data_IF_978695437522
#
_entry.id   IF_978695437522
#
_cell.length_a   1.000
_cell.length_b   1.000
_cell.length_c   1.000
_cell.angle_alpha   90.00
_cell.angle_beta   90.00
_cell.angle_gamma   90.00
#
_symmetry.space_group_name_H-M   'P 1'
#
loop_
_entity.id
_entity.type
_entity.pdbx_description
1 polymer ?
#
# COMPACT_ATOMS: atom_id res chain seq x y z
N UNK A 1 20.38 -13.96 9.36
CA UNK A 1 20.17 -14.76 8.18
C UNK A 1 20.51 -14.13 6.99
N UNK A 2 20.78 -14.46 5.59
CA UNK A 2 20.80 -13.77 4.40
C UNK A 2 20.09 -13.54 3.59
N UNK A 3 19.50 -12.27 3.24
CA UNK A 3 18.44 -12.22 2.89
C UNK A 3 18.32 -12.86 1.02
N UNK A 4 17.47 -13.54 0.77
CA UNK A 4 16.71 -14.27 -0.45
C UNK A 4 17.15 -13.32 -1.14
N UNK A 5 17.81 -13.81 -2.48
CA UNK A 5 18.38 -13.00 -3.47
C UNK A 5 16.97 -12.58 -4.37
N UNK A 6 15.54 -13.20 -4.66
CA UNK A 6 14.77 -12.79 -4.90
C UNK A 6 14.04 -11.42 -4.50
N UNK A 7 14.15 -11.54 -2.77
CA UNK A 7 13.32 -10.57 -1.85
C UNK A 7 14.35 -8.92 -2.10
N UNK A 8 15.98 -9.81 -2.26
CA UNK A 8 17.13 -8.48 -2.55
C UNK A 8 16.55 -7.64 -3.78
N UNK A 9 16.49 -8.79 -4.82
CA UNK A 9 16.15 -7.78 -5.72
C UNK A 9 14.69 -7.19 -5.62
N UNK A 10 13.43 -7.68 -5.55
CA UNK A 10 12.90 -6.78 -5.08
C UNK A 10 12.90 -5.54 -4.07
N UNK A 11 13.40 -5.82 -3.32
CA UNK A 11 14.19 -4.58 -2.29
C UNK A 11 14.77 -3.36 -3.49
N UNK A 12 15.90 -4.24 -4.11
CA UNK A 12 16.45 -2.81 -4.84
C UNK A 12 15.65 -2.09 -6.11
N UNK A 13 14.25 -2.66 -6.48
CA UNK A 13 13.94 -2.25 -7.56
C UNK A 13 12.59 -1.68 -7.08
N UNK A 14 11.76 -1.92 -5.88
CA UNK A 14 10.56 -1.21 -5.34
C UNK A 14 10.81 -0.67 -4.43
N UNK A 15 12.02 -0.50 -3.59
CA UNK A 15 12.06 0.86 -2.71
C UNK A 15 13.19 1.53 -2.86
N UNK A 16 12.60 3.11 -2.62
CA UNK A 16 14.11 4.46 -2.39
C UNK A 16 15.98 3.70 -2.08
N UNK A 17 15.66 3.19 -0.76
CA UNK A 17 16.55 2.50 -0.33
C UNK A 17 16.39 1.17 0.50
N UNK A 18 16.90 0.23 -0.21
CA UNK A 18 17.06 -1.57 0.65
C UNK A 18 17.55 -1.50 2.32
N UNK A 19 17.95 -0.75 2.51
CA UNK A 19 18.30 -0.19 4.15
C UNK A 19 17.11 0.42 4.89
N UNK A 20 16.25 0.33 4.15
CA UNK A 20 14.91 1.13 4.83
C UNK A 20 13.85 0.31 4.93
N UNK A 21 14.07 -0.98 4.77
CA UNK A 21 12.82 -2.26 4.82
C UNK A 21 12.80 -2.08 5.94
N UNK A 22 11.29 -2.54 5.96
CA UNK A 22 10.19 -2.52 7.23
C UNK A 22 9.73 -3.62 7.43
N UNK A 23 10.89 -4.76 7.57
CA UNK A 23 10.45 -6.07 8.18
C UNK A 23 9.56 -6.25 9.74
N UNK A 24 8.66 -7.25 9.66
CA UNK A 24 7.81 -7.38 10.73
C UNK A 24 8.81 -7.96 11.56
N UNK A 25 8.16 -7.96 13.01
CA UNK A 25 8.85 -8.52 14.32
C UNK A 25 7.88 -10.27 14.27
N UNK A 26 8.59 -10.98 14.52
CA UNK A 26 7.69 -12.73 14.41
C UNK A 26 6.64 -12.66 15.06
N UNK A 27 6.54 -12.10 16.19
CA UNK A 27 5.44 -11.91 17.24
C UNK A 27 4.21 -11.39 16.40
N UNK A 28 4.52 -10.29 15.59
CA UNK A 28 3.45 -9.76 15.22
C UNK A 28 3.18 -10.78 13.86
N UNK A 29 3.88 -11.19 13.09
CA UNK A 29 3.23 -12.49 12.08
C UNK A 29 2.42 -13.06 13.08
N UNK A 30 2.41 -14.22 14.03
CA UNK A 30 2.04 -14.88 14.84
C UNK A 30 0.59 -14.76 15.19
N UNK A 31 0.80 -13.35 15.67
CA UNK A 31 -0.63 -12.23 16.24
C UNK A 31 -1.55 -12.56 14.71
N UNK A 32 -0.86 -12.15 13.46
CA UNK A 32 -1.63 -12.07 12.52
C UNK A 32 -2.25 -13.41 12.05
N UNK A 33 -1.61 -14.33 12.14
CA UNK A 33 -1.75 -15.63 11.88
C UNK A 33 -2.97 -16.78 13.09
N UNK A 34 -2.16 -15.95 14.16
CA UNK A 34 -3.69 -16.58 15.06
C UNK A 34 -5.09 -15.73 14.63
N UNK A 35 -4.84 -14.70 14.51
CA UNK A 35 -6.62 -14.17 14.05
C UNK A 35 -7.30 -14.40 13.15
N UNK A 36 -6.49 -14.57 11.98
CA UNK A 36 -6.90 -15.03 11.29
C UNK A 36 -7.43 -17.00 10.56
N UNK A 37 -6.85 -17.84 11.48
CA UNK A 37 -6.94 -18.99 11.83
C UNK A 37 -6.29 -19.80 10.69
N UNK A 38 -5.09 -19.36 10.40
CA UNK A 38 -4.03 -19.27 9.09
C UNK A 38 -2.92 -19.19 8.90
N UNK A 39 -2.03 -20.06 8.46
CA UNK A 39 -0.48 -19.68 8.68
C UNK A 39 0.08 -19.45 7.33
N UNK A 40 0.67 -18.48 7.44
CA UNK A 40 1.03 -17.82 5.73
C UNK A 40 2.51 -18.77 5.72
N UNK A 41 2.06 -19.05 3.94
CA UNK A 41 3.06 -19.63 3.01
C UNK A 41 4.56 -19.13 4.06
N UNK A 42 5.58 -20.08 3.51
CA UNK A 42 6.73 -20.43 4.45
C UNK A 42 7.41 -19.12 3.54
N UNK A 43 7.38 -18.74 2.35
CA UNK A 43 7.80 -17.98 1.50
C UNK A 43 7.67 -16.74 1.78
N UNK A 44 5.76 -16.17 1.80
CA UNK A 44 5.59 -15.20 2.45
C UNK A 44 6.16 -14.76 3.85
N UNK A 45 5.72 -15.68 4.61
CA UNK A 45 6.37 -14.84 6.29
C UNK A 45 8.15 -14.92 6.04
N UNK A 46 8.87 -15.61 5.08
CA UNK A 46 10.18 -15.46 5.33
C UNK A 46 10.30 -13.66 4.32
N UNK A 47 9.28 -13.64 3.48
CA UNK A 47 9.44 -12.12 2.93
C UNK A 47 9.16 -11.13 3.81
N UNK A 48 7.85 -11.30 4.84
CA UNK A 48 7.71 -10.22 5.89
C UNK A 48 8.52 -9.87 7.05
N UNK A 49 9.76 -11.33 7.10
CA UNK A 49 10.64 -11.12 8.53
C UNK A 49 12.14 -10.15 7.72
N UNK A 50 11.69 -10.49 6.51
CA UNK A 50 13.35 -9.88 5.67
C UNK A 50 13.25 -8.44 5.21
N UNK A 51 11.62 -8.18 4.64
CA UNK A 51 11.73 -6.49 3.73
C UNK A 51 10.53 -6.47 4.06
N UNK A 52 9.03 -6.82 4.50
CA UNK A 52 8.16 -6.14 5.05
C UNK A 52 7.46 -5.60 3.82
N UNK A 53 5.87 -4.75 3.91
CA UNK A 53 5.51 -4.92 2.52
C UNK A 53 5.11 -3.31 2.23
N UNK A 54 6.17 -2.41 2.36
CA UNK A 54 5.98 -0.88 2.48
C UNK A 54 7.09 -1.01 0.97
N UNK A 55 6.23 -0.89 -0.32
CA UNK A 55 6.77 -0.48 -1.47
C UNK A 55 7.09 0.65 -1.99
N UNK A 56 8.06 1.43 -3.00
CA UNK A 56 7.97 3.23 -3.41
C UNK A 56 7.52 3.09 -4.67
N UNK A 57 7.73 2.08 -5.33
CA UNK A 57 7.76 2.03 -6.65
C UNK A 57 6.45 1.43 -7.30
N UNK A 58 5.76 1.76 -8.59
CA UNK A 58 4.63 0.84 -9.12
C UNK A 58 4.64 0.03 -10.32
N UNK A 59 4.52 -0.79 -10.52
CA UNK A 59 4.24 -1.78 -11.82
C UNK A 59 3.48 -0.43 -12.45
N UNK A 60 4.74 -0.28 -13.67
CA UNK A 60 4.12 0.64 -14.92
C UNK A 60 3.21 0.15 -15.75
N UNK A 61 1.73 -0.07 -15.71
CA UNK A 61 1.15 -1.03 -16.42
C UNK A 61 0.43 -0.90 -18.37
N UNK A 62 1.11 0.61 -18.01
CA UNK A 62 1.13 1.25 -19.57
C UNK A 62 2.05 1.18 -20.84
N UNK A 63 3.30 0.49 -20.11
CA UNK A 63 4.42 0.15 -20.53
C UNK A 63 4.65 -1.36 -20.84
N UNK A 64 3.70 -2.21 -20.60
CA UNK A 64 3.42 -3.74 -20.89
C UNK A 64 3.00 -3.88 -22.01
N UNK A 65 3.49 -4.47 -22.64
CA UNK A 65 2.99 -5.43 -24.32
C UNK A 65 1.69 -6.07 -23.99
N UNK A 66 0.94 -5.98 -24.70
CA UNK A 66 -0.58 -6.05 -25.13
C UNK A 66 -1.06 -7.79 -25.05
N UNK A 67 0.31 -8.46 -25.07
CA UNK A 67 0.18 -9.92 -24.86
C UNK A 67 -0.05 -10.47 -23.14
N UNK A 68 0.54 -9.31 -22.53
CA UNK A 68 0.57 -10.19 -20.93
C UNK A 68 -0.27 -9.80 -20.21
N UNK A 69 -1.77 -9.23 -20.58
CA UNK A 69 -2.65 -8.19 -20.41
C UNK A 69 -2.99 -8.93 -19.00
N UNK A 70 -3.60 -10.09 -18.98
CA UNK A 70 -4.86 -10.50 -18.06
C UNK A 70 -4.09 -11.07 -16.83
N UNK A 71 -2.74 -11.64 -16.88
CA UNK A 71 -1.88 -12.26 -16.00
C UNK A 71 -1.38 -10.80 -14.78
N UNK A 72 -0.88 -10.09 -15.93
CA UNK A 72 -0.13 -8.99 -15.45
C UNK A 72 -1.51 -7.90 -14.78
N UNK A 73 -3.05 -7.87 -15.40
CA UNK A 73 -3.53 -6.71 -14.71
C UNK A 73 -3.68 -7.10 -13.36
N UNK A 74 -3.84 -8.52 -12.95
CA UNK A 74 -4.08 -9.19 -11.74
C UNK A 74 -2.94 -8.83 -10.79
N UNK A 75 -1.60 -9.04 -11.37
CA UNK A 75 -0.11 -8.92 -10.37
C UNK A 75 0.18 -7.74 -10.37
N UNK A 76 -0.62 -6.39 -11.19
CA UNK A 76 0.36 -5.48 -10.91
C UNK A 76 -0.55 -4.70 -9.13
N UNK A 77 -1.41 -5.28 -8.52
CA UNK A 77 -1.63 -5.45 -6.87
C UNK A 77 -0.54 -5.39 -6.46
N UNK A 78 0.72 -6.02 -6.51
CA UNK A 78 1.53 -6.57 -5.53
C UNK A 78 2.70 -5.56 -5.25
N UNK A 79 1.94 -3.75 -6.08
CA UNK A 79 2.86 -3.31 -5.27
C UNK A 79 1.91 -2.16 -4.33
N UNK A 80 0.88 -2.94 -3.84
CA UNK A 80 0.08 -1.89 -3.01
C UNK A 80 0.01 -3.56 -1.63
N UNK A 81 0.75 -4.14 -1.27
CA UNK A 81 1.24 -4.51 -0.33
C UNK A 81 0.48 -4.57 0.92
N UNK A 82 -0.84 -4.94 1.47
CA UNK A 82 -1.52 -5.28 2.69
C UNK A 82 -0.69 -5.14 4.17
N UNK A 83 -0.61 -4.45 4.42
CA UNK A 83 -0.29 -4.29 6.24
C UNK A 83 -0.76 -5.55 7.00
N UNK A 84 -0.31 -6.13 7.85
CA UNK A 84 -0.98 -7.24 8.84
C UNK A 84 -2.45 -6.94 9.06
N UNK A 85 -2.45 -6.10 9.86
CA UNK A 85 -4.08 -5.50 10.13
C UNK A 85 -4.63 -5.54 9.18
N UNK A 86 -4.53 -4.77 7.85
CA UNK A 86 -5.71 -4.84 6.53
C UNK A 86 -5.76 -5.79 6.03
N UNK A 87 -4.84 -7.21 6.60
CA UNK A 87 -5.23 -8.38 6.26
C UNK A 87 -5.95 -8.77 7.07
N UNK A 88 -5.88 -8.79 8.32
CA UNK A 88 -7.17 -9.37 9.39
C UNK A 88 -8.60 -8.60 8.93
N UNK A 89 -8.15 -7.43 8.78
CA UNK A 89 -9.94 -6.65 8.70
C UNK A 89 -10.30 -6.98 7.34
N UNK A 90 -9.74 -7.27 6.19
CA UNK A 90 -10.21 -7.29 4.71
C UNK A 90 -10.48 -8.89 4.67
N UNK A 91 -10.02 -9.60 5.34
CA UNK A 91 -10.40 -11.37 5.53
C UNK A 91 -12.10 -11.18 5.77
N UNK A 92 -12.38 -10.54 6.84
CA UNK A 92 -13.84 -10.85 7.11
C UNK A 92 -14.74 -9.98 6.49
N UNK A 93 -14.22 -9.05 5.34
CA UNK A 93 -15.02 -8.44 4.43
C UNK A 93 -15.00 -9.38 3.29
N UNK A 94 -14.40 -9.91 2.37
CA UNK A 94 -14.50 -10.63 1.56
C UNK A 94 -14.67 -12.05 1.38
N UNK A 95 -14.39 -12.84 2.17
CA UNK A 95 -14.69 -14.74 2.55
C UNK A 95 -13.73 -14.84 3.40
N UNK A 96 -14.30 -16.11 4.35
CA UNK A 96 -14.05 -16.56 5.44
C UNK A 96 -12.54 -17.88 4.72
N UNK A 97 -12.97 -17.58 3.68
CA UNK A 97 -11.92 -18.73 2.70
C UNK A 97 -10.40 -18.19 2.11
N UNK A 98 -10.44 -16.81 2.05
CA UNK A 98 -9.55 -15.80 1.16
C UNK A 98 -8.79 -14.84 2.11
N UNK A 99 -7.40 -15.15 1.77
CA UNK A 99 -6.37 -14.63 3.24
C UNK A 99 -6.22 -13.33 2.03
N UNK A 100 -6.48 -12.14 1.56
CA UNK A 100 -6.12 -10.98 1.57
C UNK A 100 -4.05 -10.84 1.67
N UNK A 101 -3.98 -10.47 0.46
CA UNK A 101 -2.28 -9.58 0.96
C UNK A 101 -1.55 -8.28 0.18
N UNK A 102 -2.10 -8.54 -0.77
CA UNK A 102 -1.95 -7.07 -1.67
C UNK A 102 -3.74 -6.64 -2.46
N UNK A 103 -3.79 -5.04 -2.81
CA UNK A 103 -4.61 -4.68 -3.65
C UNK A 103 -5.00 -3.30 -3.76
N UNK A 104 -5.65 -2.77 -4.90
CA UNK A 104 -5.80 -1.45 -5.83
C UNK A 104 -6.72 -0.29 -5.30
N UNK A 105 -6.95 -0.49 -3.57
CA UNK A 105 -7.78 0.25 -3.15
C UNK A 105 -8.64 0.44 -3.81
N UNK A 106 -9.58 0.03 -5.01
CA UNK A 106 -10.74 0.35 -5.43
C UNK A 106 -11.83 -1.51 -5.03
N UNK A 107 -11.18 -1.97 -4.48
CA UNK A 107 -11.94 -3.45 -4.02
C UNK A 107 -11.16 -4.88 -4.57
N UNK A 108 -10.74 -4.73 -5.63
CA UNK A 108 -9.66 -6.02 -5.77
C UNK A 108 -8.59 -6.28 -5.42
N UNK A 109 -8.09 -8.03 -5.02
CA UNK A 109 -7.38 -8.27 -3.95
C UNK A 109 -6.84 -9.74 -4.65
N UNK A 110 -5.40 -9.56 -4.14
CA UNK A 110 -4.73 -10.93 -4.18
C UNK A 110 -4.51 -11.38 -2.54
N UNK A 111 -5.11 -12.91 -3.11
CA UNK A 111 -5.55 -13.58 -1.84
C UNK A 111 -4.65 -14.87 -1.83
N UNK A 112 -4.41 -15.55 -0.88
CA UNK A 112 -4.08 -17.04 -0.43
C UNK A 112 -5.51 -17.71 -0.09
N UNK A 113 -5.64 -18.48 -0.32
CA UNK A 113 -6.73 -19.58 0.08
C UNK A 113 -6.41 -20.40 1.05
N UNK A 114 -7.46 -20.38 1.95
CA UNK A 114 -7.35 -22.08 3.21
C UNK A 114 -7.19 -22.82 3.20
N UNK A 115 -7.61 -23.16 1.86
CA UNK A 115 -7.95 -24.83 1.84
C UNK A 115 -7.02 -25.11 -0.19
N UNK A 116 -6.96 -24.04 -0.81
CA UNK A 116 -5.88 -24.30 -2.17
C UNK A 116 -4.48 -23.98 -1.90
N UNK A 117 -3.75 -24.83 -2.34
CA UNK A 117 -2.64 -23.87 -2.63
C UNK A 117 -2.36 -23.13 -3.36
N UNK A 118 -1.52 -21.83 -3.63
CA UNK A 118 -1.42 -21.05 -4.73
C UNK A 118 -2.03 -19.42 -4.21
N UNK A 119 -2.06 -18.45 -5.47
CA UNK A 119 -1.93 -17.20 -4.94
C UNK A 119 -3.00 -17.53 -6.18
N UNK A 120 -4.31 -16.35 -5.84
CA UNK A 120 -5.62 -16.22 -6.10
C UNK A 120 -5.82 -14.89 -6.21
N UNK A 121 -6.41 -14.01 -7.55
CA UNK A 121 -7.33 -13.37 -7.46
C UNK A 121 -8.30 -12.94 -7.37
N UNK A 122 -9.10 -12.26 -6.59
CA UNK A 122 -10.50 -12.28 -6.38
C UNK A 122 -10.85 -10.31 -6.84
N UNK A 123 -11.97 -10.26 -7.86
CA UNK A 123 -12.64 -9.52 -8.36
C UNK A 123 -13.73 -9.17 -7.54
N UNK A 124 -13.54 -7.68 -6.60
CA UNK A 124 -15.03 -7.42 -6.06
C UNK A 124 -16.00 -7.14 -6.65
N UNK A 125 -15.84 -6.59 -7.97
CA UNK A 125 -16.87 -6.03 -8.35
C UNK A 125 -17.78 -7.82 -9.08
N UNK A 126 -17.22 -8.80 -9.59
CA UNK A 126 -17.77 -9.96 -9.57
C UNK A 126 -17.62 -10.74 -9.23
N UNK A 127 -17.18 -11.06 -8.22
CA UNK A 127 -16.70 -12.46 -6.70
C UNK A 127 -16.04 -13.09 -7.65
N UNK A 128 -15.52 -12.72 -8.63
CA UNK A 128 -14.81 -13.82 -9.42
C UNK A 128 -13.66 -13.78 -8.80
N UNK A 129 -12.79 -15.75 -8.21
CA UNK A 129 -11.83 -16.15 -7.71
C UNK A 129 -10.96 -16.68 -8.90
N UNK A 130 -10.08 -16.30 -9.33
CA UNK A 130 -9.08 -16.50 -10.41
C UNK A 130 -7.68 -17.22 -10.07
N UNK A 131 -6.84 -18.23 -10.53
CA UNK A 131 -5.39 -18.86 -9.99
C UNK A 131 -4.38 -18.26 -10.86
N UNK A 132 -3.83 -17.58 -9.98
CA UNK A 132 -2.73 -16.65 -10.63
C UNK A 132 -1.30 -17.75 -10.58
N UNK A 133 -0.87 -17.68 -9.21
CA UNK A 133 0.54 -18.58 -9.14
C UNK A 133 0.60 -19.86 -8.14
N UNK A 134 1.43 -20.64 -8.36
CA UNK A 134 1.65 -21.88 -7.15
C UNK A 134 2.20 -21.43 -5.89
N UNK A 135 2.61 -19.89 -6.03
CA UNK A 135 3.66 -19.19 -4.58
C UNK A 135 3.66 -18.22 -4.70
N UNK A 136 3.47 -16.96 -3.34
CA UNK A 136 4.00 -16.08 -2.88
C UNK A 136 5.59 -15.77 -4.21
N UNK A 137 6.15 -16.65 -3.79
CA UNK A 137 7.63 -16.23 -4.60
C UNK A 137 7.75 -16.42 -6.01
N UNK A 138 6.64 -17.19 -6.68
CA UNK A 138 6.69 -17.09 -8.01
C UNK A 138 6.01 -15.80 -8.78
N UNK A 139 5.40 -14.78 -7.68
CA UNK A 139 4.57 -13.98 -7.94
C UNK A 139 5.63 -12.64 -7.62
N UNK A 140 6.51 -13.15 -6.74
CA UNK A 140 7.48 -12.02 -6.60
C UNK A 140 8.85 -12.14 -7.79
N UNK A 141 8.59 -13.11 -8.53
CA UNK A 141 9.44 -13.16 -9.50
C UNK A 141 9.02 -12.56 -10.94
N UNK A 142 7.71 -12.88 -11.25
CA UNK A 142 7.09 -12.39 -11.87
C UNK A 142 7.11 -10.57 -12.20
N UNK A 143 7.04 -9.64 -10.55
CA UNK A 143 6.80 -8.60 -11.08
C UNK A 143 7.98 -8.29 -10.86
N UNK A 144 9.08 -8.95 -10.84
CA UNK A 144 10.64 -8.20 -10.85
C UNK A 144 10.69 -7.99 -12.38
N UNK A 145 9.90 -9.05 -13.56
CA UNK A 145 9.77 -8.68 -14.87
C UNK A 145 9.27 -7.42 -14.91
N UNK A 146 8.39 -6.89 -14.68
CA UNK A 146 7.96 -5.84 -15.21
C UNK A 146 8.37 -4.10 -15.24
N UNK A 147 7.96 -3.28 -15.73
CA UNK A 147 8.48 -1.91 -15.74
C UNK A 147 7.76 -1.31 -14.46
N UNK A 148 8.47 -0.48 -14.01
CA UNK A 148 8.23 0.59 -12.76
C UNK A 148 8.43 1.97 -13.03
N UNK A 149 7.67 2.53 -12.30
CA UNK A 149 7.62 4.09 -12.26
C UNK A 149 7.39 4.21 -10.56
N UNK A 150 8.34 5.07 -10.33
CA UNK A 150 8.49 5.85 -9.03
C UNK A 150 6.99 6.07 -9.11
N UNK A 151 6.90 5.68 -7.52
CA UNK A 151 5.63 6.37 -6.77
C UNK A 151 6.15 7.66 -6.43
N UNK A 152 5.19 8.84 -6.83
CA UNK A 152 5.75 10.24 -6.46
C UNK A 152 5.89 10.17 -5.15
N UNK A 153 7.45 10.49 -4.60
CA UNK A 153 8.43 10.41 -3.82
C UNK A 153 9.09 11.29 -3.82
N UNK A 154 9.17 12.47 -2.50
CA UNK A 154 9.76 13.48 -2.75
C UNK A 154 11.21 13.41 -3.20
N UNK A 155 10.81 14.57 -4.70
CA UNK A 155 12.12 14.95 -5.34
C UNK A 155 12.78 15.67 -4.06
N UNK A 156 14.29 15.20 -4.20
CA UNK A 156 15.25 15.87 -3.50
C UNK A 156 15.17 17.61 -3.17
N UNK A 157 14.80 17.93 -2.00
CA UNK A 157 14.52 19.23 -1.55
C UNK A 157 16.01 20.39 -2.09
N UNK A 158 16.58 19.79 -2.26
CA UNK A 158 18.32 20.98 -3.27
C UNK A 158 18.40 21.12 -4.66
N UNK A 159 16.84 20.66 -5.43
CA UNK A 159 16.94 21.16 -6.31
C UNK A 159 16.31 22.57 -6.90
N UNK A 160 15.62 23.19 -6.13
CA UNK A 160 15.21 24.55 -6.02
C UNK A 160 15.32 25.83 -4.95
N UNK A 161 16.70 25.93 -5.89
CA UNK A 161 17.16 27.13 -5.61
C UNK A 161 16.14 28.50 -5.61
N UNK A 162 15.92 29.19 -4.93
CA UNK A 162 15.65 30.61 -4.89
C UNK A 162 14.10 30.49 -5.34
N UNK A 163 12.68 30.57 -4.71
CA UNK A 163 12.30 32.24 -4.26
C UNK A 163 10.85 31.57 -3.63
N UNK A 164 10.53 32.35 -2.27
CA UNK A 164 9.43 32.26 -1.62
C UNK A 164 8.55 30.95 -1.30
N UNK A 165 9.03 30.09 -1.28
CA UNK A 165 7.61 29.09 -0.51
C UNK A 165 7.31 29.06 0.80
N UNK A 166 5.67 30.13 0.61
CA UNK A 166 5.00 29.74 1.27
C UNK A 166 4.19 28.37 1.74
N UNK A 167 4.11 28.03 3.02
CA UNK A 167 4.35 26.93 3.74
C UNK A 167 2.50 26.96 3.87
N UNK A 168 1.77 25.92 3.43
CA UNK A 168 0.78 25.94 3.94
C UNK A 168 0.37 24.53 4.60
N UNK A 169 -0.31 24.52 5.45
CA UNK A 169 -1.01 23.48 6.14
C UNK A 169 -2.43 22.96 5.57
N UNK A 170 -2.27 21.58 4.79
CA UNK A 170 -3.19 20.43 4.85
C UNK A 170 -4.19 20.19 5.95
N UNK A 171 -5.24 20.85 6.49
CA UNK A 171 -6.39 20.47 6.83
C UNK A 171 -7.61 19.52 6.27
N UNK A 172 -7.85 18.36 6.79
CA UNK A 172 -9.04 17.52 6.59
C UNK A 172 -10.60 18.18 7.62
N UNK A 173 -11.34 18.59 6.93
CA UNK A 173 -12.69 19.35 7.79
C UNK A 173 -14.06 18.23 7.68
N UNK A 174 -13.71 17.02 6.78
CA UNK A 174 -14.71 16.31 6.55
C UNK A 174 -14.06 15.21 5.59
N UNK A 175 -14.66 13.90 6.65
CA UNK A 175 -13.83 12.48 5.95
C UNK A 175 -14.97 12.35 4.60
N UNK A 176 -15.99 12.80 4.75
CA UNK A 176 -16.82 12.32 3.37
C UNK A 176 -17.54 11.05 3.56
N UNK A 177 -18.15 10.20 2.61
CA UNK A 177 -18.42 9.21 2.74
C UNK A 177 -17.78 7.87 2.65
N UNK A 178 -16.96 7.75 2.23
CA UNK A 178 -15.61 6.77 2.27
C UNK A 178 -14.60 6.93 3.27
N UNK A 179 -14.95 7.11 5.11
CA UNK A 179 -14.24 7.14 5.31
C UNK A 179 -13.38 6.26 5.83
N UNK A 180 -13.18 5.06 5.81
CA UNK A 180 -12.10 4.61 6.07
C UNK A 180 -10.88 4.69 4.90
N UNK A 181 -11.28 4.82 3.59
CA UNK A 181 -10.37 4.85 2.47
C UNK A 181 -9.50 6.05 2.53
N UNK A 182 -10.19 7.74 3.08
CA UNK A 182 -9.56 8.25 3.93
C UNK A 182 -8.69 8.46 5.24
N UNK A 183 -9.27 7.23 6.06
CA UNK A 183 -8.41 7.15 7.19
C UNK A 183 -7.34 6.55 6.90
N UNK A 184 -6.88 5.71 5.65
CA UNK A 184 -6.17 5.09 5.31
C UNK A 184 -4.91 5.48 4.77
N UNK A 185 -5.90 6.24 3.31
CA UNK A 185 -4.59 7.39 2.60
C UNK A 185 -4.18 8.41 3.74
N UNK A 186 -4.79 8.98 5.08
CA UNK A 186 -3.87 10.01 5.68
C UNK A 186 -3.07 9.29 6.68
N UNK A 187 -3.08 8.14 6.90
CA UNK A 187 -1.99 7.01 7.82
C UNK A 187 -1.14 7.14 6.30
N UNK A 188 -1.09 6.55 5.29
CA UNK A 188 -0.06 6.40 4.18
C UNK A 188 0.56 7.66 4.13
N UNK A 189 0.03 9.01 4.48
CA UNK A 189 0.31 10.21 3.83
C UNK A 189 1.24 11.07 5.22
N UNK A 190 0.86 10.78 6.43
CA UNK A 190 1.49 10.99 7.93
C UNK A 190 2.36 10.06 8.30
N UNK A 191 2.24 8.93 7.93
CA UNK A 191 2.87 7.26 9.00
C UNK A 191 2.53 7.53 10.17
N UNK A 192 1.29 7.98 10.66
CA UNK A 192 0.67 7.73 11.89
C UNK A 192 0.00 6.55 11.98
N UNK A 193 -0.01 6.11 13.22
CA UNK A 193 -0.71 4.87 13.57
C UNK A 193 -2.12 4.63 13.64
N UNK A 194 -3.13 3.57 13.63
CA UNK A 194 -4.04 3.56 13.86
C UNK A 194 -5.19 4.25 14.90
N UNK A 195 -4.79 4.37 15.95
CA UNK A 195 -5.14 4.83 16.95
C UNK A 195 -4.97 6.59 17.25
N UNK A 196 -3.54 7.06 16.46
CA UNK A 196 -3.11 8.30 16.38
C UNK A 196 -4.38 9.09 15.71
N UNK A 197 -4.45 8.18 13.94
CA UNK A 197 -5.43 8.72 13.49
C UNK A 197 -6.96 8.79 13.70
N UNK A 198 -7.18 7.97 14.53
CA UNK A 198 -8.59 8.13 14.53
C UNK A 198 -8.38 8.97 16.02
N UNK A 199 -7.81 9.70 16.67
CA UNK A 199 -7.77 10.29 17.61
C UNK A 199 -7.79 11.80 16.99
N UNK A 200 -6.88 12.03 16.26
CA UNK A 200 -6.49 13.14 15.22
C UNK A 200 -8.44 13.41 14.46
N UNK A 201 -8.24 12.77 13.84
CA UNK A 201 -9.92 13.10 12.63
C UNK A 201 -11.30 12.75 13.77
N UNK A 202 -11.16 12.61 14.95
CA UNK A 202 -12.08 12.59 16.18
C UNK A 202 -11.98 14.29 16.24
N UNK A 203 -11.40 14.89 16.00
CA UNK A 203 -11.14 16.56 15.98
C UNK A 203 -10.70 17.62 14.86
N UNK A 204 -11.63 17.06 14.43
CA UNK A 204 -12.22 18.12 12.72
C UNK A 204 -12.16 19.57 13.08
N UNK A 205 -11.84 20.59 12.28
CA UNK A 205 -10.54 20.21 11.07
C UNK A 205 -9.33 19.78 11.96
N UNK A 206 -8.57 19.04 11.37
CA UNK A 206 -7.27 18.41 12.23
C UNK A 206 -6.09 18.48 10.53
N UNK A 207 -5.17 19.40 11.29
CA UNK A 207 -3.83 18.87 10.62
C UNK A 207 -3.21 18.19 9.90
N UNK A 208 -3.02 17.74 8.79
CA UNK A 208 -2.33 16.29 8.45
C UNK A 208 -0.83 16.48 8.31
N UNK A 209 -0.52 17.68 7.52
CA UNK A 209 0.79 17.64 6.96
C UNK A 209 1.18 19.46 6.69
N UNK A 210 2.32 19.73 6.90
CA UNK A 210 2.59 21.31 6.20
C UNK A 210 3.83 21.22 5.29
N UNK A 211 3.33 21.43 4.02
CA UNK A 211 4.32 21.66 2.96
C UNK A 211 4.31 23.21 2.11
N UNK A 212 5.23 23.07 1.09
CA UNK A 212 4.65 23.63 -0.10
C UNK A 212 3.51 23.73 -0.86
N UNK A 213 2.98 24.16 -1.22
CA UNK A 213 1.25 24.36 -1.91
C UNK A 213 1.55 23.49 -2.89
N UNK A 214 2.71 23.43 -4.15
CA UNK A 214 2.56 22.65 -5.32
C UNK A 214 2.33 21.03 -4.92
N UNK A 215 2.91 20.60 -3.68
CA UNK A 215 3.13 19.17 -2.84
C UNK A 215 1.76 19.06 -2.24
N UNK A 216 1.31 20.06 -1.94
CA UNK A 216 -0.56 19.29 -0.77
C UNK A 216 -1.38 19.61 -2.32
N UNK A 217 -1.36 19.73 -3.24
CA UNK A 217 -2.38 19.75 -4.48
C UNK A 217 -2.57 17.96 -4.58
N UNK A 218 -1.30 17.67 -4.65
CA UNK A 218 -1.56 16.03 -5.28
C UNK A 218 -2.18 15.34 -4.31
N UNK A 219 -2.18 15.62 -2.65
CA UNK A 219 -2.57 15.44 -1.39
C UNK A 219 -3.89 15.73 -1.33
N UNK A 220 -4.37 16.62 -1.70
CA UNK A 220 -5.51 17.29 -1.84
C UNK A 220 -6.60 17.15 -2.55
N UNK A 221 -5.98 16.57 -3.95
CA UNK A 221 -7.04 16.25 -4.93
C UNK A 221 -7.15 14.33 -4.78
N UNK A 222 -6.18 13.69 -4.06
CA UNK A 222 -6.55 12.58 -3.52
C UNK A 222 -7.30 12.29 -2.62
N UNK A 223 -7.05 12.77 -1.45
CA UNK A 223 -8.36 12.62 -0.15
C UNK A 223 -9.48 13.44 -0.64
N UNK A 224 -9.76 14.31 -1.80
CA UNK A 224 -11.01 15.02 -2.20
C UNK A 224 -11.56 13.88 -2.92
N UNK A 225 -11.04 12.81 -4.02
CA UNK A 225 -11.20 11.98 -4.95
C UNK A 225 -11.82 10.68 -3.85
N UNK A 226 -10.88 10.80 -2.68
CA UNK A 226 -12.12 9.53 -1.96
C UNK A 226 -13.13 10.33 -1.01
N UNK A 227 -13.69 11.52 -1.15
CA UNK A 227 -14.65 12.03 -0.75
C UNK A 227 -14.24 13.10 0.54
N UNK A 228 -13.05 13.13 1.02
CA UNK A 228 -13.19 14.01 1.95
C UNK A 228 -13.67 15.65 1.22
N UNK A 229 -13.33 16.31 2.54
CA UNK A 229 -13.61 17.89 2.30
C UNK A 229 -12.29 18.14 3.01
N UNK A 230 -10.94 19.21 2.13
CA UNK A 230 -9.94 19.54 2.35
C UNK A 230 -9.85 20.95 2.38
N UNK A 231 -8.96 22.00 3.48
CA UNK A 231 -8.74 23.19 2.75
C UNK A 231 -7.11 23.50 3.14
N UNK A 232 -6.32 24.12 2.21
CA UNK A 232 -4.99 24.82 2.68
C UNK A 232 -5.27 25.42 2.86
N UNK A 233 -4.51 25.93 4.49
CA UNK A 233 -4.10 26.86 5.00
C UNK A 233 -2.65 27.50 4.76
N UNK A 234 -2.55 28.84 4.31
CA UNK A 234 -1.26 29.56 4.47
C UNK A 234 -0.65 29.81 5.82
N UNK A 235 0.39 29.49 6.10
CA UNK A 235 1.15 29.41 7.20
C UNK A 235 1.58 31.21 7.41
N UNK A 236 1.11 31.30 8.01
CA UNK A 236 1.75 33.34 7.78
C UNK A 236 3.61 33.17 9.35
N UNK A 237 4.07 32.94 8.90
CA UNK A 237 5.25 33.09 9.86
C UNK A 237 5.24 33.93 10.22
#
# INVERSE_FOLDING_TARGET
MTLDAAYQSFAEKFYIDSNKLTPYPLEEIQKAETALEFQFPKDYRDFLLQVGPQAIYRIDSEKLDEEDFDEVDCLCYMTDLLLLDQVIEYHDTISDELIPFAGDGNGNKLCFSKELQGIFFWDHETDEVIFIKDSFKEVVQKVLEFPTTPLPCEEDPEEFASDDFDVYTLKVTNLGPNKMEVLMALRRITGWSLEETKERIARLPCSVISKGKLWLSDYSDYLENLGASIILVKDNG
#
